data_IF_147695500506
#
_entry.id   IF_147695500506
#
_cell.length_a   1.000
_cell.length_b   1.000
_cell.length_c   1.000
_cell.angle_alpha   90.00
_cell.angle_beta   90.00
_cell.angle_gamma   90.00
#
_symmetry.space_group_name_H-M   'P 1'
#
loop_
_entity.id
_entity.type
_entity.pdbx_description
1 polymer ?
#
# COMPACT_ATOMS: atom_id res chain seq x y z
N UNK A 1 57.78 44.98 -43.68
CA UNK A 1 56.93 45.42 -43.48
C UNK A 1 56.17 45.97 -41.89
N UNK A 2 56.64 45.92 -40.51
CA UNK A 2 56.09 45.16 -39.66
C UNK A 2 54.66 45.77 -38.93
N UNK A 3 54.31 44.67 -38.96
CA UNK A 3 52.94 45.18 -37.69
C UNK A 3 52.31 44.47 -37.01
N UNK A 4 52.26 44.60 -35.75
CA UNK A 4 52.05 44.75 -34.59
C UNK A 4 51.12 44.66 -33.66
N UNK A 5 50.68 43.47 -33.72
CA UNK A 5 49.02 43.43 -33.13
C UNK A 5 49.04 42.82 -31.40
N UNK A 6 48.33 43.53 -30.90
CA UNK A 6 48.02 43.55 -29.49
C UNK A 6 47.14 43.02 -28.79
N UNK A 7 47.55 42.51 -27.78
CA UNK A 7 46.64 41.79 -26.98
C UNK A 7 45.40 42.39 -26.43
N UNK A 8 43.96 41.74 -25.88
CA UNK A 8 43.24 42.14 -25.31
C UNK A 8 42.51 40.78 -24.74
N UNK A 9 42.98 39.84 -23.65
CA UNK A 9 42.15 38.78 -23.00
C UNK A 9 41.59 39.20 -21.92
N UNK A 10 40.14 39.24 -21.95
CA UNK A 10 39.56 40.12 -20.66
C UNK A 10 38.90 38.40 -20.50
N UNK A 11 39.73 38.45 -18.85
CA UNK A 11 39.45 37.70 -17.22
C UNK A 11 38.26 38.04 -17.00
N UNK A 12 36.87 37.60 -17.50
CA UNK A 12 35.62 37.76 -16.03
C UNK A 12 35.70 37.31 -15.16
N UNK A 13 35.69 37.36 -13.95
CA UNK A 13 35.99 36.53 -12.82
C UNK A 13 34.11 36.19 -12.26
N UNK A 14 34.06 35.10 -12.25
CA UNK A 14 33.05 34.50 -11.59
C UNK A 14 32.72 34.70 -10.73
N UNK A 15 32.41 35.21 -9.69
CA UNK A 15 32.12 35.04 -8.20
C UNK A 15 30.98 34.06 -7.92
N UNK A 16 31.50 33.05 -7.57
CA UNK A 16 30.63 32.39 -6.84
C UNK A 16 30.38 32.49 -5.28
N UNK A 17 29.03 32.99 -4.94
CA UNK A 17 28.41 32.67 -3.64
C UNK A 17 28.07 31.31 -3.42
N UNK A 18 29.13 30.89 -2.52
CA UNK A 18 28.85 29.71 -1.54
C UNK A 18 28.33 29.86 -0.54
N UNK A 19 26.78 30.09 -0.84
CA UNK A 19 25.94 30.17 0.58
C UNK A 19 25.86 29.16 1.73
N UNK A 20 27.02 28.64 2.51
CA UNK A 20 26.50 27.99 3.46
C UNK A 20 25.31 27.40 4.24
N UNK A 21 24.40 27.06 3.29
CA UNK A 21 23.24 26.01 3.50
C UNK A 21 24.09 25.38 5.13
N UNK A 22 23.45 25.77 6.23
CA UNK A 22 23.42 24.96 7.35
C UNK A 22 22.45 23.96 7.50
N UNK A 23 23.24 22.51 7.18
CA UNK A 23 22.49 21.30 6.91
C UNK A 23 22.59 20.59 8.63
N UNK A 24 21.44 21.50 9.34
CA UNK A 24 20.65 20.91 10.29
C UNK A 24 20.61 19.53 10.54
N UNK A 25 21.64 18.38 11.78
CA UNK A 25 21.72 17.11 11.20
C UNK A 25 19.96 16.99 11.75
N UNK A 26 19.06 16.17 10.88
CA UNK A 26 18.15 15.54 11.05
C UNK A 26 18.34 14.71 12.04
N UNK A 27 17.28 14.46 13.05
CA UNK A 27 17.73 13.77 14.23
C UNK A 27 17.12 12.74 13.62
N UNK A 28 17.35 11.30 13.78
CA UNK A 28 16.79 10.53 13.19
C UNK A 28 15.48 10.13 14.02
N UNK A 29 15.04 10.48 15.15
CA UNK A 29 14.09 10.29 15.77
C UNK A 29 12.67 11.26 15.30
N UNK A 30 12.90 12.15 14.34
CA UNK A 30 11.96 12.87 13.37
C UNK A 30 10.92 12.22 12.96
N UNK A 31 11.24 11.36 12.39
CA UNK A 31 10.43 10.14 11.72
C UNK A 31 9.53 9.19 12.33
N UNK A 32 9.90 8.98 13.62
CA UNK A 32 9.36 7.65 14.73
C UNK A 32 7.92 8.48 14.82
N UNK A 33 7.39 7.69 14.32
CA UNK A 33 5.61 7.97 14.29
C UNK A 33 4.64 7.40 15.56
N UNK A 34 3.73 7.85 16.17
CA UNK A 34 3.00 7.20 16.73
C UNK A 34 2.53 5.92 16.24
N UNK A 35 2.54 4.85 16.26
CA UNK A 35 1.64 3.24 15.48
C UNK A 35 0.52 3.21 16.53
N UNK A 36 0.25 3.66 17.81
CA UNK A 36 -1.23 3.45 18.14
C UNK A 36 -1.99 4.74 18.03
N UNK A 37 -1.42 5.89 17.21
CA UNK A 37 -2.17 6.76 16.39
C UNK A 37 -2.95 6.24 15.14
N UNK A 38 -2.62 5.28 14.90
CA UNK A 38 -3.35 4.21 13.69
C UNK A 38 -4.73 4.07 14.12
N UNK A 39 -6.00 4.33 13.76
CA UNK A 39 -7.23 3.99 14.05
C UNK A 39 -7.64 3.19 12.92
N UNK A 40 -8.91 1.98 13.88
CA UNK A 40 -9.43 1.06 13.73
C UNK A 40 -10.65 1.91 12.40
N UNK A 41 -10.74 1.22 11.24
CA UNK A 41 -11.92 1.88 10.22
C UNK A 41 -13.13 1.52 10.86
N UNK A 42 -14.00 2.93 10.19
CA UNK A 42 -15.13 2.77 10.94
C UNK A 42 -16.00 3.92 9.56
N UNK A 43 -17.23 4.32 9.79
CA UNK A 43 -18.05 4.36 8.54
C UNK A 43 -18.31 6.23 8.28
N UNK A 44 -17.45 6.40 10.37
CA UNK A 44 -17.45 8.25 10.42
C UNK A 44 -16.56 8.51 10.06
N UNK A 45 -15.26 7.78 9.87
CA UNK A 45 -13.93 8.35 9.51
C UNK A 45 -14.15 9.38 8.04
N UNK A 46 -14.93 8.59 7.26
CA UNK A 46 -15.08 9.20 5.62
C UNK A 46 -16.01 10.83 6.16
N UNK A 47 -16.73 10.36 7.22
CA UNK A 47 -17.10 12.08 7.47
C UNK A 47 -16.54 12.97 7.96
N UNK A 48 -15.29 12.83 8.25
CA UNK A 48 -14.54 13.75 9.25
C UNK A 48 -13.84 14.52 7.90
N UNK A 49 -14.13 14.39 6.77
CA UNK A 49 -12.77 15.58 6.01
C UNK A 49 -13.29 15.48 4.48
N UNK A 50 -14.64 14.80 4.38
CA UNK A 50 -15.79 15.10 2.82
C UNK A 50 -14.50 15.02 1.56
N UNK A 51 -13.84 14.08 1.95
CA UNK A 51 -12.79 13.49 0.66
C UNK A 51 -13.21 12.94 -0.76
N UNK A 52 -13.41 12.79 -1.70
CA UNK A 52 -13.95 12.11 -2.87
C UNK A 52 -12.70 11.49 -3.51
N UNK A 53 -11.80 10.12 -3.47
CA UNK A 53 -10.80 9.39 -3.68
C UNK A 53 -10.98 9.24 -5.49
N UNK A 54 -9.90 9.23 -6.07
CA UNK A 54 -8.80 9.57 -5.85
C UNK A 54 -8.36 10.84 -5.54
N UNK A 55 -7.33 11.24 -5.06
CA UNK A 55 -6.73 12.50 -4.11
C UNK A 55 -5.88 12.41 -3.74
N UNK A 56 -5.09 13.66 -4.12
CA UNK A 56 -3.32 13.72 -3.23
C UNK A 56 -3.56 14.16 -1.77
N UNK A 57 -3.07 13.65 -0.60
CA UNK A 57 -2.52 13.93 0.68
C UNK A 57 -0.96 14.33 0.66
N UNK A 58 -0.46 15.89 0.83
CA UNK A 58 0.86 16.20 0.84
C UNK A 58 0.77 16.12 2.23
N UNK A 59 2.08 15.59 2.85
CA UNK A 59 2.33 16.13 4.27
C UNK A 59 3.72 16.96 4.41
N UNK A 60 4.33 17.76 4.82
CA UNK A 60 5.60 18.27 4.86
C UNK A 60 6.42 18.40 6.57
N UNK A 61 7.65 18.15 6.35
CA UNK A 61 8.65 18.46 7.91
C UNK A 61 9.92 18.69 7.71
N UNK A 62 10.54 19.79 7.66
CA UNK A 62 11.49 20.60 7.06
C UNK A 62 11.57 20.24 5.55
N UNK A 63 12.55 19.86 4.99
CA UNK A 63 12.92 19.29 3.53
C UNK A 63 12.15 17.99 3.04
N UNK A 64 11.63 17.04 4.14
CA UNK A 64 11.29 15.98 3.92
C UNK A 64 9.47 16.25 3.57
N UNK A 65 8.78 15.09 2.50
CA UNK A 65 7.41 15.36 1.80
C UNK A 65 7.05 13.95 1.51
N UNK A 66 5.97 14.06 2.11
CA UNK A 66 5.22 12.64 1.94
C UNK A 66 3.74 12.97 0.94
N UNK A 67 4.14 12.46 -0.32
CA UNK A 67 3.08 12.58 -1.03
C UNK A 67 2.14 11.21 -0.90
N UNK A 68 1.08 11.16 -0.44
CA UNK A 68 -0.23 10.26 -0.71
C UNK A 68 -1.13 10.04 -1.37
N UNK A 69 -1.30 9.34 -2.39
CA UNK A 69 -1.69 9.13 -3.87
C UNK A 69 -2.95 8.35 -2.39
N UNK A 70 -4.32 8.90 -2.24
CA UNK A 70 -5.40 8.41 -2.21
C UNK A 70 -6.09 7.18 -3.22
N UNK A 71 -5.69 6.28 -3.73
CA UNK A 71 -6.34 5.81 -4.84
C UNK A 71 -7.46 5.18 -4.72
N UNK A 72 -8.38 4.93 -5.83
CA UNK A 72 -9.19 4.10 -6.28
C UNK A 72 -8.96 3.20 -7.41
N UNK A 73 -9.63 2.00 -6.57
CA UNK A 73 -9.03 0.41 -7.54
C UNK A 73 -10.32 -0.05 -8.83
N UNK A 74 -9.73 0.89 -9.97
CA UNK A 74 -10.72 1.17 -11.08
C UNK A 74 -11.15 0.11 -12.24
N UNK A 75 -12.43 -0.83 -11.98
CA UNK A 75 -12.52 -1.79 -12.92
C UNK A 75 -12.28 -1.12 -14.18
N UNK A 76 -11.55 -2.03 -15.20
CA UNK A 76 -11.46 -2.08 -16.34
C UNK A 76 -12.80 -2.13 -17.43
N UNK A 77 -13.52 -2.53 -16.82
CA UNK A 77 -15.21 -2.09 -17.80
C UNK A 77 -15.39 -0.38 -17.12
N UNK A 78 -15.27 0.15 -16.10
CA UNK A 78 -15.44 1.67 -16.14
C UNK A 78 -14.89 2.32 -16.64
N UNK A 79 -13.19 2.08 -16.97
CA UNK A 79 -12.12 2.01 -17.85
C UNK A 79 -11.68 1.57 -18.84
N UNK A 80 -11.84 1.48 -20.31
CA UNK A 80 -11.70 0.29 -21.44
C UNK A 80 -9.88 0.19 -21.29
N UNK A 81 -9.66 1.70 -21.01
CA UNK A 81 -7.79 2.03 -20.80
C UNK A 81 -7.81 2.23 -19.16
N UNK A 82 -6.94 1.45 -19.11
CA UNK A 82 -6.51 2.21 -17.47
C UNK A 82 -5.74 3.41 -17.29
N UNK A 83 -5.31 3.68 -18.22
CA UNK A 83 -3.98 5.12 -18.34
C UNK A 83 -5.38 6.27 -18.48
N UNK A 84 -6.37 6.39 -18.30
CA UNK A 84 -7.05 7.25 -18.41
C UNK A 84 -8.08 7.73 -17.07
N UNK A 85 -7.84 6.37 -16.25
CA UNK A 85 -8.41 6.94 -15.21
C UNK A 85 -8.22 7.88 -14.13
N UNK A 86 -8.74 8.38 -13.35
CA UNK A 86 -8.21 9.19 -12.54
C UNK A 86 -7.12 9.25 -11.67
N UNK A 87 -7.09 8.08 -11.14
CA UNK A 87 -6.11 6.96 -10.21
C UNK A 87 -4.57 7.06 -11.27
N UNK A 88 -5.03 6.81 -12.34
CA UNK A 88 -3.30 6.46 -13.51
C UNK A 88 -2.97 7.91 -13.37
N UNK A 89 -3.88 9.36 -13.92
CA UNK A 89 -3.79 10.33 -14.05
C UNK A 89 -2.73 11.29 -13.36
N UNK A 90 -3.55 10.83 -11.93
CA UNK A 90 -3.12 11.35 -10.69
C UNK A 90 -1.69 10.81 -10.50
N UNK A 91 -1.34 9.15 -10.34
CA UNK A 91 0.01 8.69 -10.27
C UNK A 91 1.14 9.61 -10.94
N UNK A 92 0.80 9.50 -12.45
CA UNK A 92 1.46 10.00 -13.97
C UNK A 92 2.11 11.77 -12.92
N UNK A 93 0.70 12.48 -13.12
CA UNK A 93 0.78 14.08 -12.22
C UNK A 93 1.64 14.28 -11.57
N UNK A 94 1.95 13.07 -10.31
CA UNK A 94 2.89 12.86 -9.00
C UNK A 94 4.02 12.64 -9.48
N UNK A 95 4.99 11.65 -10.48
CA UNK A 95 6.18 11.54 -10.92
C UNK A 95 6.66 12.95 -12.01
N UNK A 96 5.74 13.55 -12.67
CA UNK A 96 6.35 14.38 -13.60
C UNK A 96 6.30 15.91 -12.68
N UNK A 97 5.46 16.21 -11.67
CA UNK A 97 6.04 16.90 -10.62
C UNK A 97 6.29 17.20 -9.91
N UNK A 98 6.92 16.31 -9.34
CA UNK A 98 7.77 15.82 -7.84
C UNK A 98 9.40 15.21 -8.21
N UNK A 99 10.13 15.43 -7.74
CA UNK A 99 11.51 14.64 -7.34
C UNK A 99 11.00 13.68 -6.00
N UNK A 100 10.30 12.59 -7.04
CA UNK A 100 10.25 11.57 -6.11
C UNK A 100 11.69 10.30 -5.89
N UNK A 101 11.67 10.20 -4.86
CA UNK A 101 12.69 9.84 -4.39
C UNK A 101 12.77 8.67 -4.20
N UNK A 102 11.58 7.87 -3.25
CA UNK A 102 11.12 6.56 -3.32
C UNK A 102 9.67 6.14 -3.28
N UNK A 103 9.13 4.99 -3.21
CA UNK A 103 7.90 4.62 -3.48
C UNK A 103 7.85 3.24 -2.62
N UNK A 104 6.40 3.48 -2.04
CA UNK A 104 5.83 2.54 -1.24
C UNK A 104 4.40 2.43 -2.14
N UNK A 105 4.12 1.00 -2.60
CA UNK A 105 3.04 -0.04 -3.12
C UNK A 105 2.40 -0.84 -2.38
N UNK A 106 0.67 -0.63 -2.76
CA UNK A 106 -0.20 -1.61 -2.08
C UNK A 106 0.04 -3.11 -2.97
N UNK A 107 -0.31 -3.93 -2.10
CA UNK A 107 -0.98 -5.46 -2.59
C UNK A 107 -0.13 -6.24 -3.33
N UNK A 108 1.40 -6.42 -3.15
CA UNK A 108 2.52 -6.90 -3.17
C UNK A 108 3.32 -7.70 -2.28
N UNK A 109 3.25 -9.09 -1.46
CA UNK A 109 3.83 -9.41 -0.19
C UNK A 109 5.35 -9.03 -0.07
N UNK A 110 5.35 -8.76 1.03
CA UNK A 110 6.63 -8.53 1.82
C UNK A 110 7.91 -8.95 1.09
N UNK A 111 8.25 -7.78 -0.16
CA UNK A 111 9.77 -7.57 0.00
C UNK A 111 10.00 -6.70 0.74
N UNK A 112 11.64 -6.29 0.80
CA UNK A 112 12.69 -5.14 1.65
C UNK A 112 13.73 -5.16 0.98
N UNK A 113 13.77 -4.22 -0.23
CA UNK A 113 15.17 -4.38 -1.64
C UNK A 113 15.12 -4.24 -2.67
N UNK A 114 15.81 -5.43 -3.29
CA UNK A 114 16.01 -5.32 -4.43
C UNK A 114 14.28 -6.11 -5.22
N UNK A 115 13.69 -5.74 -6.16
CA UNK A 115 12.77 -6.53 -6.63
C UNK A 115 12.79 -7.81 -7.05
N UNK A 116 12.71 -8.99 -7.10
CA UNK A 116 12.44 -9.98 -6.75
C UNK A 116 11.94 -9.62 -9.12
N UNK A 117 12.88 -11.26 -9.62
CA UNK A 117 12.67 -11.04 -11.10
C UNK A 117 11.42 -11.26 -11.10
N UNK A 118 10.58 -12.10 -10.59
CA UNK A 118 8.85 -12.07 -11.16
C UNK A 118 8.26 -11.03 -11.03
N UNK A 119 8.51 -10.55 -10.02
CA UNK A 119 7.81 -8.97 -10.01
C UNK A 119 8.32 -7.86 -11.40
N UNK A 120 9.67 -7.98 -11.19
CA UNK A 120 10.28 -7.29 -12.89
C UNK A 120 9.88 -7.92 -14.02
N UNK A 121 9.76 -8.89 -14.21
CA UNK A 121 8.54 -9.33 -15.68
C UNK A 121 7.36 -8.95 -15.16
N UNK A 122 6.70 -9.26 -14.41
CA UNK A 122 5.23 -8.87 -14.47
C UNK A 122 4.88 -7.27 -14.61
N UNK A 123 5.90 -6.35 -13.90
CA UNK A 123 6.05 -4.88 -14.53
C UNK A 123 6.17 -4.68 -15.89
N UNK A 124 7.01 -5.35 -16.57
CA UNK A 124 7.21 -5.70 -18.22
C UNK A 124 6.19 -6.11 -18.68
N UNK A 125 5.28 -7.01 -18.15
CA UNK A 125 3.95 -7.49 -19.10
C UNK A 125 3.21 -6.64 -18.83
N UNK A 126 2.59 -5.82 -17.43
CA UNK A 126 1.75 -4.97 -17.51
C UNK A 126 1.84 -3.91 -18.67
N UNK A 127 3.18 -3.06 -18.38
CA UNK A 127 3.53 -2.54 -19.83
C UNK A 127 3.37 -2.64 -21.21
N UNK A 128 4.07 -3.54 -21.25
CA UNK A 128 3.63 -4.18 -22.72
C UNK A 128 1.98 -4.36 -23.19
N UNK A 129 1.39 -4.64 -22.39
CA UNK A 129 0.18 -4.81 -22.76
C UNK A 129 -0.90 -3.87 -22.18
N UNK A 130 -0.30 -2.41 -22.24
CA UNK A 130 -1.01 -1.58 -21.77
C UNK A 130 -1.73 -1.26 -20.96
N UNK A 131 -1.43 -1.78 -19.43
CA UNK A 131 -2.10 -2.33 -18.16
C UNK A 131 -3.37 -2.68 -18.43
N UNK A 132 -3.45 -4.03 -19.22
CA UNK A 132 -4.94 -4.27 -19.21
C UNK A 132 -5.32 -5.48 -17.97
N UNK A 133 -5.94 -5.90 -18.03
CA UNK A 133 -6.48 -7.21 -17.19
C UNK A 133 -5.30 -7.70 -16.42
N UNK A 134 -5.48 -7.13 -14.78
CA UNK A 134 -4.75 -7.59 -13.42
C UNK A 134 -3.73 -6.61 -13.40
N UNK A 135 -3.87 -5.59 -14.13
CA UNK A 135 -1.92 -4.64 -14.12
C UNK A 135 -2.77 -2.89 -13.76
N UNK A 136 -3.24 -3.30 -12.38
CA UNK A 136 -4.22 -2.23 -11.38
C UNK A 136 -2.45 -0.89 -11.15
N UNK A 137 -3.26 -0.04 -10.09
CA UNK A 137 -2.21 0.80 -9.69
C UNK A 137 -0.72 0.98 -9.09
N UNK A 138 -0.69 -0.45 -8.52
CA UNK A 138 0.78 -0.37 -7.76
C UNK A 138 1.78 -0.87 -9.05
N UNK A 139 1.14 -1.92 -9.96
CA UNK A 139 1.97 -2.12 -11.27
C UNK A 139 2.63 -1.09 -12.18
N UNK A 140 1.36 0.03 -12.30
CA UNK A 140 1.71 1.37 -13.13
C UNK A 140 2.84 2.18 -12.32
N UNK A 141 2.41 2.51 -10.93
CA UNK A 141 3.30 2.97 -9.99
C UNK A 141 4.51 2.84 -10.13
N UNK A 142 5.25 1.10 -10.23
CA UNK A 142 6.25 0.61 -9.80
C UNK A 142 6.73 0.64 -11.39
N UNK A 143 6.44 0.59 -12.75
CA UNK A 143 6.49 0.76 -13.74
C UNK A 143 7.34 2.27 -13.91
N UNK A 144 6.68 3.17 -13.56
CA UNK A 144 7.47 4.60 -13.98
C UNK A 144 9.03 4.79 -12.57
N UNK A 145 8.56 4.48 -11.36
CA UNK A 145 9.57 4.48 -10.33
C UNK A 145 10.94 3.41 -11.19
N UNK A 146 10.65 2.54 -11.63
CA UNK A 146 11.81 1.16 -12.43
C UNK A 146 12.37 2.60 -13.47
N UNK A 147 11.46 3.06 -14.45
CA UNK A 147 11.83 3.68 -15.30
C UNK A 147 12.88 4.48 -15.18
N UNK A 148 12.75 5.33 -13.98
CA UNK A 148 13.61 6.83 -13.31
C UNK A 148 14.88 5.72 -12.20
N UNK A 149 14.97 5.24 -12.23
CA UNK A 149 15.70 4.40 -10.72
C UNK A 149 15.67 4.60 -9.70
N UNK A 150 14.21 4.50 -9.39
CA UNK A 150 13.28 4.99 -7.78
C UNK A 150 13.35 3.55 -6.89
N UNK A 151 13.72 4.09 -5.71
CA UNK A 151 13.68 3.29 -4.58
C UNK A 151 12.25 2.30 -4.28
N UNK A 152 11.88 1.61 -4.33
CA UNK A 152 10.29 0.71 -4.39
C UNK A 152 10.67 -0.03 -3.15
N UNK A 153 9.57 0.18 -1.99
CA UNK A 153 9.70 -1.21 -1.44
C UNK A 153 7.54 -1.77 -1.16
N UNK A 154 7.33 -2.35 -0.83
CA UNK A 154 6.33 -2.93 -0.70
C UNK A 154 5.84 -2.21 0.84
N UNK A 155 4.32 -1.53 1.14
CA UNK A 155 3.88 -1.48 2.34
C UNK A 155 2.81 -2.36 2.79
N UNK A 156 2.73 -4.05 2.56
CA UNK A 156 2.50 -5.02 3.35
C UNK A 156 3.10 -5.66 4.34
N UNK A 157 2.65 -5.55 5.60
CA UNK A 157 2.92 -6.84 6.38
C UNK A 157 3.25 -8.11 6.34
N UNK A 158 4.48 -8.58 6.54
CA UNK A 158 4.60 -10.38 7.10
C UNK A 158 3.56 -10.83 7.62
N UNK A 159 3.21 -11.94 6.97
CA UNK A 159 1.87 -12.69 7.81
C UNK A 159 2.45 -13.17 9.06
N UNK A 160 3.48 -13.66 9.83
CA UNK A 160 4.03 -13.39 11.02
C UNK A 160 3.52 -12.37 11.66
N UNK A 161 3.82 -11.26 11.35
CA UNK A 161 3.65 -10.17 11.87
C UNK A 161 2.17 -10.12 12.00
N UNK A 162 1.07 -10.21 10.97
CA UNK A 162 -0.05 -10.58 11.65
C UNK A 162 -0.76 -11.45 12.09
N UNK A 163 -0.06 -12.69 12.69
CA UNK A 163 -0.35 -13.63 13.34
C UNK A 163 0.02 -13.01 14.77
N UNK A 164 1.49 -12.99 15.06
CA UNK A 164 2.05 -12.01 16.03
C UNK A 164 0.44 -11.52 16.87
N UNK A 165 0.22 -10.10 15.71
CA UNK A 165 -0.56 -9.16 16.25
C UNK A 165 -1.93 -9.74 17.07
N UNK A 166 -2.74 -10.57 16.40
CA UNK A 166 -3.46 -12.14 16.46
C UNK A 166 -3.85 -12.45 17.32
N UNK A 167 -2.24 -13.16 18.01
CA UNK A 167 -2.85 -14.09 19.19
C UNK A 167 -2.48 -12.76 20.23
N UNK A 168 -1.70 -11.75 20.24
CA UNK A 168 -1.84 -10.78 21.30
C UNK A 168 -2.63 -10.30 21.65
N UNK A 169 -4.23 -10.61 20.87
CA UNK A 169 -5.70 -10.22 20.99
C UNK A 169 -6.66 -11.75 21.62
N UNK A 170 -5.82 -12.95 21.35
CA UNK A 170 -6.52 -13.82 22.01
C UNK A 170 -6.80 -15.03 20.11
N UNK A 171 -6.82 -14.30 19.64
CA UNK A 171 -7.03 -14.92 18.19
C UNK A 171 -5.68 -16.18 17.87
N UNK A 172 -6.05 -17.23 17.32
CA UNK A 172 -5.54 -18.57 16.58
C UNK A 172 -5.05 -18.29 15.43
N UNK A 173 -3.82 -18.79 15.24
CA UNK A 173 -3.50 -19.16 13.90
C UNK A 173 -4.50 -19.61 12.55
N UNK A 174 -5.17 -20.61 13.24
CA UNK A 174 -6.20 -20.98 12.55
C UNK A 174 -7.43 -20.37 12.35
N UNK A 175 -7.58 -19.16 13.25
CA UNK A 175 -8.26 -17.86 12.75
C UNK A 175 -8.39 -16.77 11.65
N UNK A 176 -6.54 -16.91 11.70
CA UNK A 176 -5.83 -16.19 10.35
C UNK A 176 -6.18 -16.93 9.36
N UNK A 177 -5.87 -18.42 9.18
CA UNK A 177 -5.84 -18.85 7.71
C UNK A 177 -7.40 -19.04 7.30
N UNK A 178 -8.49 -19.64 8.15
CA UNK A 178 -9.82 -19.46 7.62
C UNK A 178 -10.04 -17.87 7.65
N UNK A 179 -10.07 -16.84 8.53
CA UNK A 179 -10.26 -15.83 7.38
C UNK A 179 -9.61 -15.45 5.98
N UNK A 180 -8.42 -16.06 6.12
CA UNK A 180 -8.18 -15.80 4.36
C UNK A 180 -8.55 -16.47 3.65
N UNK A 181 -8.84 -17.32 3.72
CA UNK A 181 -9.73 -18.41 2.93
C UNK A 181 -11.51 -17.86 2.71
N UNK A 182 -11.89 -17.14 3.87
CA UNK A 182 -13.29 -16.78 3.70
C UNK A 182 -12.90 -15.34 2.74
N UNK A 183 -12.11 -14.60 3.39
CA UNK A 183 -12.24 -12.98 2.34
C UNK A 183 -11.71 -13.25 1.14
N UNK A 184 -10.98 -14.45 0.47
CA UNK A 184 -10.96 -14.61 -1.12
C UNK A 184 -12.45 -14.94 -1.48
N UNK A 185 -13.41 -16.01 -1.10
CA UNK A 185 -14.50 -15.98 -1.86
C UNK A 185 -15.11 -15.30 -2.53
N UNK A 186 -15.67 -13.82 -1.80
CA UNK A 186 -16.56 -13.28 -2.58
C UNK A 186 -15.67 -12.62 -4.11
N UNK A 187 -14.44 -12.24 -4.22
CA UNK A 187 -13.58 -12.55 -5.46
C UNK A 187 -13.61 -13.85 -6.32
N UNK A 188 -13.23 -15.01 -5.36
CA UNK A 188 -14.06 -16.31 -6.36
C UNK A 188 -15.18 -16.17 -7.42
N UNK A 189 -16.01 -15.30 -6.75
CA UNK A 189 -18.02 -15.43 -7.05
C UNK A 189 -17.45 -14.53 -7.85
N UNK A 190 -16.78 -13.41 -8.11
CA UNK A 190 -16.86 -12.56 -9.00
C UNK A 190 -16.36 -12.57 -10.35
N UNK A 191 -15.33 -13.34 -10.38
CA UNK A 191 -14.13 -14.56 -11.42
C UNK A 191 -14.88 -15.22 -11.69
N UNK A 192 -16.04 -15.57 -11.02
CA UNK A 192 -16.55 -17.03 -11.89
C UNK A 192 -15.85 -18.50 -11.49
N UNK A 193 -15.23 -18.52 -10.37
CA UNK A 193 -14.09 -19.49 -10.00
C UNK A 193 -14.96 -20.27 -9.20
N UNK A 194 -16.12 -19.56 -8.27
CA UNK A 194 -16.84 -20.02 -7.53
C UNK A 194 -18.15 -21.12 -7.81
N UNK A 195 -17.33 -22.13 -8.22
CA UNK A 195 -18.18 -23.46 -8.08
C UNK A 195 -17.63 -24.62 -7.53
N UNK A 196 -18.63 -25.16 -6.86
CA UNK A 196 -18.75 -25.72 -5.98
C UNK A 196 -17.75 -27.01 -5.59
N UNK A 197 -17.67 -27.75 -6.87
CA UNK A 197 -16.58 -29.09 -7.34
C UNK A 197 -15.20 -28.34 -7.23
N UNK A 198 -15.07 -26.90 -7.40
CA UNK A 198 -13.44 -26.77 -7.52
C UNK A 198 -13.06 -26.07 -6.42
N UNK A 199 -13.54 -25.87 -5.20
CA UNK A 199 -13.70 -24.92 -3.98
C UNK A 199 -12.77 -25.83 -2.84
N UNK A 200 -12.98 -26.79 -3.03
CA UNK A 200 -11.62 -27.80 -2.26
C UNK A 200 -10.46 -27.57 -2.75
N UNK A 201 -10.09 -27.70 -4.13
CA UNK A 201 -8.74 -26.87 -4.72
C UNK A 201 -8.47 -25.96 -4.39
N UNK A 202 -9.47 -25.00 -4.71
CA UNK A 202 -9.12 -23.46 -4.43
C UNK A 202 -8.63 -23.41 -3.24
N UNK A 203 -9.21 -24.13 -2.00
CA UNK A 203 -9.04 -23.75 -0.94
C UNK A 203 -7.69 -24.36 -0.11
N UNK A 204 -7.74 -25.82 -1.02
CA UNK A 204 -6.50 -26.44 -0.51
C UNK A 204 -5.07 -25.38 -0.92
N UNK A 205 -5.47 -24.87 -2.25
CA UNK A 205 -3.84 -24.48 -2.82
C UNK A 205 -3.57 -22.89 -2.11
N UNK A 206 -5.07 -22.38 -1.69
CA UNK A 206 -4.58 -21.26 -0.97
C UNK A 206 -4.57 -20.97 0.45
N UNK A 207 -5.00 -22.53 1.65
CA UNK A 207 -3.73 -22.40 2.75
C UNK A 207 -2.56 -23.43 2.62
N UNK A 208 -2.44 -23.87 1.43
CA UNK A 208 -1.08 -24.48 1.43
C UNK A 208 -0.07 -23.16 1.31
N UNK A 209 -0.17 -21.89 0.45
CA UNK A 209 0.35 -20.98 0.42
C UNK A 209 0.96 -20.11 1.86
N UNK A 210 -0.44 -20.02 2.66
CA UNK A 210 -0.52 -19.06 3.89
C UNK A 210 0.46 -19.97 4.88
N UNK A 211 0.29 -21.45 4.63
CA UNK A 211 0.96 -22.19 5.84
C UNK A 211 2.18 -22.21 5.92
N UNK A 212 2.72 -22.56 4.41
CA UNK A 212 4.05 -22.18 4.29
C UNK A 212 4.90 -20.97 4.48
N UNK A 213 3.77 -20.10 3.95
CA UNK A 213 4.70 -18.17 4.61
C UNK A 213 4.35 -18.31 5.98
N UNK A 214 3.60 -18.95 7.14
CA UNK A 214 3.54 -19.27 8.25
C UNK A 214 4.82 -19.87 9.28
N UNK A 215 5.33 -20.48 8.18
CA UNK A 215 6.22 -21.88 8.79
C UNK A 215 5.91 -22.99 8.62
N UNK A 216 4.75 -23.29 8.37
CA UNK A 216 4.27 -24.91 7.95
C UNK A 216 4.19 -26.07 8.89
N UNK A 217 4.14 -25.37 10.60
CA UNK A 217 3.88 -26.76 11.58
C UNK A 217 2.92 -27.29 11.94
N UNK A 218 1.64 -26.98 11.20
CA UNK A 218 0.69 -27.12 11.86
C UNK A 218 -0.37 -27.76 10.77
N UNK A 219 -1.06 -28.91 10.66
CA UNK A 219 -1.76 -29.19 9.07
C UNK A 219 -3.44 -28.71 9.30
N UNK A 220 -2.88 -27.33 8.79
CA UNK A 220 -4.61 -26.83 8.76
C UNK A 220 -4.95 -26.58 7.09
N UNK A 221 -5.89 -27.64 6.73
CA UNK A 221 -6.56 -28.17 4.99
C UNK A 221 -7.78 -27.49 5.40
N UNK A 222 -8.39 -28.10 4.22
CA UNK A 222 -10.06 -28.18 3.83
C UNK A 222 -10.62 -28.70 5.14
N UNK A 223 -10.48 -29.64 5.07
CA UNK A 223 -11.65 -30.06 6.46
C UNK A 223 -11.87 -29.70 7.74
N UNK A 224 -10.54 -29.17 8.07
CA UNK A 224 -9.88 -28.00 9.54
C UNK A 224 -10.62 -26.97 8.92
N UNK A 225 -10.91 -26.57 7.87
CA UNK A 225 -10.98 -24.93 7.73
C UNK A 225 -12.76 -25.06 7.58
N UNK A 226 -13.19 -26.17 7.02
CA UNK A 226 -14.62 -26.58 7.19
C UNK A 226 -15.33 -26.47 8.81
N UNK A 227 -14.71 -26.82 10.11
CA UNK A 227 -15.09 -27.07 10.95
C UNK A 227 -14.65 -26.34 11.62
N UNK A 228 -13.83 -25.30 11.58
CA UNK A 228 -13.64 -23.77 11.78
C UNK A 228 -14.53 -22.81 11.83
N UNK A 229 -14.73 -23.42 10.32
CA UNK A 229 -16.25 -21.93 9.91
C UNK A 229 -17.13 -22.54 10.39
N UNK A 230 -17.78 -23.69 10.61
CA UNK A 230 -18.66 -24.03 11.36
C UNK A 230 -18.89 -23.81 12.89
N UNK A 231 -17.61 -23.61 13.65
CA UNK A 231 -17.38 -23.36 15.01
C UNK A 231 -17.74 -21.99 15.21
N UNK A 232 -16.93 -20.81 14.53
CA UNK A 232 -17.11 -19.39 14.37
C UNK A 232 -17.92 -18.49 13.77
N UNK A 233 -18.19 -19.11 12.70
CA UNK A 233 -19.41 -18.51 11.67
C UNK A 233 -20.14 -18.34 11.87
N UNK A 234 -21.43 -17.78 12.15
CA UNK A 234 -22.89 -18.30 12.48
C UNK A 234 -23.83 -17.68 11.45
N UNK A 235 -23.34 -16.60 10.18
CA UNK A 235 -23.75 -15.93 9.68
C UNK A 235 -22.39 -15.49 8.41
N UNK A 236 -22.94 -15.87 7.66
CA UNK A 236 -23.55 -17.18 6.67
C UNK A 236 -23.13 -18.18 7.25
N UNK A 237 -24.06 -19.10 7.21
CA UNK A 237 -23.62 -20.28 7.71
C UNK A 237 -23.22 -21.57 6.72
N UNK A 238 -23.16 -21.30 5.73
CA UNK A 238 -22.82 -21.30 4.49
C UNK A 238 -21.25 -21.04 3.60
N UNK A 239 -20.33 -21.43 4.11
CA UNK A 239 -19.02 -20.54 3.57
C UNK A 239 -19.27 -19.69 2.05
N UNK A 240 -19.84 -20.88 1.12
CA UNK A 240 -20.01 -20.34 0.32
C UNK A 240 -21.16 -19.29 -0.14
N UNK A 241 -21.62 -18.85 0.64
CA UNK A 241 -22.66 -17.76 0.78
C UNK A 241 -21.94 -15.91 1.26
N UNK A 242 -20.95 -16.41 1.75
CA UNK A 242 -20.02 -15.06 1.72
C UNK A 242 -19.84 -13.71 0.86
N UNK A 243 -20.51 -12.86 1.33
CA UNK A 243 -20.23 -11.94 0.27
C UNK A 243 -19.52 -10.33 1.00
N UNK A 244 -18.75 -9.76 0.44
CA UNK A 244 -17.94 -8.26 0.78
C UNK A 244 -18.12 -7.70 2.13
N UNK A 245 -19.48 -7.74 2.23
CA UNK A 245 -19.85 -7.13 3.89
C UNK A 245 -19.43 -8.14 4.84
N UNK A 246 -19.48 -9.41 4.64
CA UNK A 246 -19.30 -9.91 5.79
C UNK A 246 -17.71 -10.30 6.19
N UNK A 247 -16.84 -10.23 5.19
CA UNK A 247 -15.27 -10.25 5.69
C UNK A 247 -15.13 -8.38 5.50
N UNK A 248 -15.60 -7.42 5.90
CA UNK A 248 -15.27 -5.98 5.34
C UNK A 248 -14.77 -5.71 7.21
N UNK A 249 -13.68 -4.68 6.52
CA UNK A 249 -12.58 -4.19 7.94
C UNK A 249 -13.35 -3.27 9.24
N UNK A 250 -14.73 -3.98 9.33
CA UNK A 250 -15.82 -2.94 10.68
C UNK A 250 -15.56 -2.60 11.53
N UNK A 251 -15.02 -1.98 12.66
CA UNK A 251 -14.98 -1.72 13.48
C UNK A 251 -16.20 -1.32 14.92
N UNK A 252 -17.06 -2.48 14.82
CA UNK A 252 -18.07 -1.81 15.68
C UNK A 252 -18.54 -3.15 16.90
N UNK A 253 -19.19 -2.60 17.87
CA UNK A 253 -19.63 -4.01 19.25
C UNK A 253 -20.51 -4.95 18.65
N UNK A 254 -21.07 -5.10 17.11
CA UNK A 254 -22.39 -5.91 16.76
C UNK A 254 -21.16 -6.55 15.02
N UNK A 255 -20.07 -6.54 15.07
CA UNK A 255 -18.99 -7.18 14.17
C UNK A 255 -19.21 -8.33 14.45
N UNK A 256 -19.36 -8.55 13.36
CA UNK A 256 -19.27 -10.29 13.24
C UNK A 256 -17.86 -10.66 13.34
N UNK A 257 -17.50 -12.40 13.70
CA UNK A 257 -16.42 -12.98 13.77
C UNK A 257 -15.12 -12.29 12.89
N UNK A 258 -15.55 -12.53 11.30
CA UNK A 258 -15.30 -12.44 10.39
C UNK A 258 -14.74 -10.54 10.58
N UNK A 259 -15.35 -10.40 10.82
CA UNK A 259 -15.41 -8.37 10.35
C UNK A 259 -13.97 -8.02 11.87
N UNK A 260 -14.43 -8.42 13.06
CA UNK A 260 -13.18 -8.52 13.93
C UNK A 260 -12.09 -9.01 13.36
N UNK A 261 -11.64 -9.96 12.97
CA UNK A 261 -10.02 -10.52 12.43
C UNK A 261 -9.69 -9.61 11.41
N UNK A 262 -11.09 -9.34 10.19
CA UNK A 262 -10.64 -8.03 9.12
C UNK A 262 -9.79 -6.66 9.59
N UNK A 263 -10.83 -6.08 10.59
CA UNK A 263 -10.68 -5.26 11.38
C UNK A 263 -8.90 -5.26 12.33
N UNK A 264 -8.81 -5.97 12.82
CA UNK A 264 -7.22 -6.30 13.48
C UNK A 264 -6.39 -6.22 12.24
N UNK A 265 -6.28 -7.36 10.78
CA UNK A 265 -5.74 -6.85 9.98
C UNK A 265 -5.12 -6.34 9.04
N UNK A 266 -6.31 -5.17 9.26
CA UNK A 266 -6.32 -4.12 9.06
C UNK A 266 -5.32 -2.87 9.93
N UNK A 267 -5.46 -2.83 11.15
CA UNK A 267 -4.56 -1.76 12.10
C UNK A 267 -3.47 -2.60 11.68
N UNK A 268 -2.96 -3.75 11.56
CA UNK A 268 -1.90 -4.55 11.33
C UNK A 268 -0.98 -3.47 9.94
N UNK A 269 -1.67 -4.22 9.19
CA UNK A 269 -1.45 -3.40 7.68
C UNK A 269 -0.90 -2.18 7.72
N UNK A 270 -2.27 -0.97 7.98
CA UNK A 270 -1.93 0.39 8.42
C UNK A 270 -0.58 0.65 9.19
N UNK A 271 -0.59 -0.36 10.57
CA UNK A 271 0.74 0.52 11.25
C UNK A 271 2.18 -0.09 10.23
N UNK A 272 2.31 -1.02 9.37
CA UNK A 272 3.76 -1.02 8.73
C UNK A 272 3.49 -0.14 7.35
N UNK A 273 2.33 0.10 7.04
CA UNK A 273 1.93 1.16 6.20
C UNK A 273 3.09 2.84 6.58
N UNK A 274 2.72 2.56 7.85
CA UNK A 274 3.17 4.14 8.51
C UNK A 274 4.77 3.96 8.81
N UNK A 275 5.22 2.71 9.37
CA UNK A 275 6.38 2.36 9.85
C UNK A 275 7.54 2.59 8.45
N UNK A 276 6.74 1.58 7.19
CA UNK A 276 8.16 1.67 6.33
C UNK A 276 7.82 3.60 5.78
N UNK A 277 6.88 4.36 5.70
CA UNK A 277 6.66 5.39 5.28
C UNK A 277 8.01 6.17 6.17
N UNK A 278 8.08 6.17 7.54
CA UNK A 278 8.86 6.61 8.24
C UNK A 278 10.32 6.03 7.99
N UNK A 279 10.50 4.76 7.74
CA UNK A 279 11.67 4.42 7.22
C UNK A 279 12.52 4.81 6.05
N UNK A 280 11.82 5.43 5.07
CA UNK A 280 11.85 5.43 3.87
C UNK A 280 12.23 7.08 4.17
N UNK A 281 11.50 7.93 4.78
CA UNK A 281 11.86 9.61 5.11
C UNK A 281 13.05 9.67 5.80
N UNK A 282 13.68 8.27 6.89
CA UNK A 282 14.82 8.87 7.45
C UNK A 282 15.83 8.75 6.45
N UNK A 283 15.79 8.17 5.17
CA UNK A 283 16.94 8.31 4.43
C UNK A 283 16.54 8.60 3.04
N UNK A 284 15.07 9.27 2.64
CA UNK A 284 14.75 10.16 1.58
C UNK A 284 14.23 11.15 1.61
N UNK A 285 14.04 12.02 0.52
CA UNK A 285 13.88 13.70 0.93
C UNK A 285 11.70 13.65 0.50
N UNK A 286 11.81 12.82 -0.33
CA UNK A 286 10.22 12.60 -0.86
C UNK A 286 9.96 11.42 -1.03
N UNK A 287 8.85 10.71 -0.38
CA UNK A 287 8.25 9.71 -0.09
C UNK A 287 7.03 9.56 -0.81
N UNK A 288 6.53 9.15 -1.92
CA UNK A 288 5.07 8.38 -2.43
C UNK A 288 4.93 7.45 -2.05
N UNK A 289 3.23 7.04 -1.36
CA UNK A 289 2.50 5.98 -0.86
C UNK A 289 1.45 6.31 -2.11
N UNK A 290 1.12 5.16 -2.43
CA UNK A 290 -0.12 4.65 -3.52
C UNK A 290 -0.67 3.49 -3.08
N UNK A 291 -1.70 3.78 -2.25
CA UNK A 291 -2.55 3.12 -1.73
C UNK A 291 -4.12 3.52 -1.33
N UNK A 292 -4.49 2.44 -1.00
CA UNK A 292 -6.64 2.88 -0.94
C UNK A 292 -6.97 3.67 -0.57
N UNK A 293 -7.65 4.66 -0.88
CA UNK A 293 -7.91 5.45 -0.19
C UNK A 293 -8.22 5.84 1.49
N UNK A 294 -9.00 4.40 1.51
CA UNK A 294 -9.38 4.27 2.88
C UNK A 294 -8.58 3.83 3.60
N UNK A 295 -6.90 3.61 3.85
CA UNK A 295 -6.15 3.19 4.31
C UNK A 295 -5.63 4.77 4.80
N UNK A 296 -5.24 6.14 4.03
CA UNK A 296 -4.93 7.47 4.87
C UNK A 296 -5.91 7.50 5.73
N UNK A 297 -7.39 7.56 5.44
CA UNK A 297 -7.93 7.92 6.52
C UNK A 297 -7.37 7.48 8.08
N UNK A 298 -7.15 6.15 8.61
CA UNK A 298 -6.80 5.25 9.12
C UNK A 298 -5.30 5.85 9.94
N UNK A 299 -4.34 6.18 9.00
CA UNK A 299 -3.19 6.66 9.34
C UNK A 299 -2.86 7.74 9.33
N UNK A 300 -4.06 8.89 8.98
CA UNK A 300 -3.86 10.46 9.16
C UNK A 300 -3.58 10.98 10.50
N UNK A 301 -3.86 10.64 11.75
CA UNK A 301 -3.49 11.02 12.87
C UNK A 301 -1.98 10.54 13.41
N UNK A 302 -1.03 9.42 12.76
CA UNK A 302 0.07 8.84 13.18
C UNK A 302 0.96 10.21 12.38
N UNK A 303 0.80 10.33 10.93
CA UNK A 303 1.15 11.57 10.35
C UNK A 303 0.87 12.65 10.62
N UNK A 304 0.10 13.85 10.75
CA UNK A 304 -0.15 14.93 11.41
C UNK A 304 0.69 14.97 12.46
N UNK A 305 0.58 14.21 13.26
CA UNK A 305 1.49 14.12 14.60
C UNK A 305 2.79 14.24 14.73
N UNK A 306 3.38 14.30 13.43
CA UNK A 306 4.89 14.59 13.34
C UNK A 306 5.41 14.94 11.92
N UNK A 307 4.04 15.17 10.73
CA UNK A 307 4.35 16.39 10.14
C UNK A 307 3.05 17.20 9.85
N UNK A 308 2.93 18.21 8.81
CA UNK A 308 2.32 19.04 8.94
C UNK A 308 0.42 18.41 8.66
N UNK A 309 -0.08 19.23 8.88
CA UNK A 309 -1.29 19.01 8.37
C UNK A 309 -1.48 18.59 7.01
N UNK A 310 -2.23 17.45 6.61
CA UNK A 310 -2.70 17.07 5.00
C UNK A 310 -3.07 18.09 4.31
N UNK A 311 -2.40 18.66 3.28
CA UNK A 311 -2.72 19.68 1.71
C UNK A 311 -3.63 18.07 1.06
N UNK A 312 -4.93 18.24 1.33
CA UNK A 312 -5.38 17.12 -0.22
C UNK A 312 -5.79 18.59 -1.19
N UNK A 313 -5.39 17.48 -2.47
CA UNK A 313 -5.66 18.26 -3.38
C UNK A 313 -6.24 17.23 -4.56
N UNK A 314 -7.25 17.37 -5.86
CA UNK A 314 -7.22 17.00 -7.11
C UNK A 314 -6.26 16.68 -8.12
N UNK A 315 -5.88 15.87 -8.75
CA UNK A 315 -4.48 16.29 -9.67
C UNK A 315 -4.86 15.66 -10.58
N UNK A 316 -5.96 15.14 -11.08
CA UNK A 316 -6.53 14.65 -12.19
C UNK A 316 -7.49 15.62 -12.80
#
# INVERSE_FOLDING_TARGET
MKLNLRTIAMYGTLLAVVGCISTGTLNSSDFNFNLDLVRPHSESIYKERDLDPPYVARFQKNNKTLIYIAAVHEPSVKFPNLLDSPTFLTITKAFKENAIDAVIVEGITSWDGALPDKINSHIDQCHSTGYQTNCGEPWYTMHLAKERNISMISGEPKESEILKFLESKGFERSDLLGFYVTRQIPEWKRTGQHQKNKMKILISNLLSVYEKNLGGQQKFGYEEFRAWYASHVKTPSNYLNIETSDVGPYWRNEASYLQKISGLVRIVRDRVIVQRTADMLKTHSTVLVVYGASHLLTQLPAFEQKMSKAINTKWY
#
